data_IF_469698971555
#
_entry.id   IF_469698971555
#
_cell.length_a   1.000
_cell.length_b   1.000
_cell.length_c   1.000
_cell.angle_alpha   90.00
_cell.angle_beta   90.00
_cell.angle_gamma   90.00
#
_symmetry.space_group_name_H-M   'P 1'
#
loop_
_entity.id
_entity.type
_entity.pdbx_description
1 polymer ?
#
# COMPACT_ATOMS: atom_id res chain seq x y z
N UNK A 1 -23.43 2.87 11.12
CA UNK A 1 -21.83 2.25 11.30
C UNK A 1 -21.81 1.23 12.31
N UNK A 2 -21.07 0.57 11.20
CA UNK A 2 -20.70 -0.69 11.59
C UNK A 2 -19.02 -1.03 11.61
N UNK A 3 -18.55 -0.92 12.97
CA UNK A 3 -17.24 -1.68 12.92
C UNK A 3 -16.50 -2.92 13.18
N UNK A 4 -15.65 -3.30 12.40
CA UNK A 4 -15.15 -4.57 13.07
C UNK A 4 -13.32 -4.42 13.22
N UNK A 5 -13.06 -5.13 14.22
CA UNK A 5 -11.49 -5.09 14.22
C UNK A 5 -10.75 -5.98 14.52
N UNK A 6 -9.82 -6.23 14.23
CA UNK A 6 -8.97 -7.84 14.22
C UNK A 6 -7.77 -7.85 14.02
N UNK A 7 -6.72 -8.04 14.91
CA UNK A 7 -5.39 -8.09 14.29
C UNK A 7 -4.59 -6.93 13.64
N UNK A 8 -5.45 -5.39 14.60
CA UNK A 8 -4.92 -4.47 14.55
C UNK A 8 -5.10 -3.86 12.77
N UNK A 9 -6.26 -4.63 12.57
CA UNK A 9 -6.82 -4.42 11.37
C UNK A 9 -8.48 -3.85 11.72
N UNK A 10 -8.87 -2.75 11.30
CA UNK A 10 -10.54 -2.07 11.85
C UNK A 10 -10.65 -2.23 9.82
N UNK A 11 -12.24 -2.45 10.17
CA UNK A 11 -12.68 -2.30 9.06
C UNK A 11 -13.95 -0.89 9.81
N UNK A 12 -14.48 -0.38 8.98
CA UNK A 12 -15.62 0.67 9.17
C UNK A 12 -16.53 0.64 7.96
N UNK A 13 -17.53 0.49 7.87
CA UNK A 13 -18.81 0.77 7.09
C UNK A 13 -19.75 1.87 7.39
N UNK A 14 -19.49 2.74 6.62
CA UNK A 14 -20.11 4.69 6.87
C UNK A 14 -21.11 4.74 5.76
N UNK A 15 -21.97 4.83 5.68
CA UNK A 15 -23.01 5.03 4.82
C UNK A 15 -22.48 3.91 3.39
N UNK A 16 -22.32 4.37 2.25
CA UNK A 16 -21.64 4.30 1.03
C UNK A 16 -19.71 3.61 0.96
N UNK A 17 -19.81 4.14 1.99
CA UNK A 17 -18.47 4.39 2.18
C UNK A 17 -17.10 2.71 2.56
N UNK A 18 -16.63 2.33 2.61
CA UNK A 18 -15.86 1.68 3.51
C UNK A 18 -14.40 2.13 3.79
N UNK A 19 -13.98 1.88 4.87
CA UNK A 19 -13.18 2.64 5.47
C UNK A 19 -12.25 1.10 5.96
N UNK A 20 -10.93 0.80 5.52
CA UNK A 20 -9.82 -0.19 6.11
C UNK A 20 -8.59 0.74 6.69
N UNK A 21 -8.66 0.38 7.89
CA UNK A 21 -7.52 1.19 8.88
C UNK A 21 -7.15 0.09 9.29
N UNK A 22 -5.54 -0.02 8.83
CA UNK A 22 -4.15 -1.28 9.52
C UNK A 22 -3.29 -0.30 10.42
N UNK A 23 -3.02 -0.57 11.88
CA UNK A 23 -2.03 -0.56 12.90
C UNK A 23 -0.74 -1.20 12.21
N UNK A 24 -0.22 -0.42 11.75
CA UNK A 24 1.41 -0.86 11.40
C UNK A 24 2.62 -0.29 12.46
N UNK A 25 3.46 -1.10 12.86
CA UNK A 25 4.39 -0.47 14.27
C UNK A 25 4.95 -0.34 12.98
N UNK A 26 5.82 1.06 13.04
CA UNK A 26 6.75 1.77 11.67
C UNK A 26 7.50 2.56 12.63
N UNK A 27 8.42 3.13 12.83
CA UNK A 27 9.66 4.04 13.25
C UNK A 27 9.03 5.27 12.75
N UNK A 28 9.09 5.41 11.37
CA UNK A 28 8.52 6.66 10.40
C UNK A 28 8.32 6.45 9.82
N UNK A 29 7.10 7.47 8.75
CA UNK A 29 6.37 7.33 7.49
C UNK A 29 7.69 6.69 6.48
N UNK A 30 8.12 6.99 6.58
CA UNK A 30 9.61 6.79 5.56
C UNK A 30 9.86 5.29 5.54
N UNK A 31 10.24 4.73 6.83
CA UNK A 31 10.42 3.21 6.89
C UNK A 31 9.24 2.18 6.62
N UNK A 32 7.64 2.86 6.63
CA UNK A 32 6.85 2.41 6.25
C UNK A 32 6.94 2.22 4.72
N UNK A 33 6.72 3.49 4.16
CA UNK A 33 7.18 3.85 2.52
C UNK A 33 7.67 3.26 2.02
N UNK A 34 9.09 2.66 2.58
CA UNK A 34 10.33 1.70 1.96
C UNK A 34 9.38 0.21 2.22
N UNK A 35 9.01 -0.16 3.42
CA UNK A 35 8.11 -1.51 3.43
C UNK A 35 7.19 -1.74 2.26
N UNK A 36 6.27 -1.02 2.06
CA UNK A 36 5.56 -0.32 0.68
C UNK A 36 6.17 -0.72 -0.40
N UNK A 37 7.32 -0.02 -0.36
CA UNK A 37 7.76 -0.22 -1.80
C UNK A 37 8.73 -1.88 -2.06
N UNK A 38 8.96 -2.05 -1.12
CA UNK A 38 9.21 -3.93 -0.85
C UNK A 38 8.40 -4.82 -1.78
N UNK A 39 7.20 -4.45 -0.83
CA UNK A 39 5.92 -5.40 -1.59
C UNK A 39 5.28 -4.68 -3.09
N UNK A 40 5.39 -3.68 -3.30
CA UNK A 40 4.92 -3.31 -4.70
C UNK A 40 6.21 -3.50 -5.76
N UNK A 41 7.45 -3.98 -4.68
CA UNK A 41 8.53 -3.96 -6.04
C UNK A 41 8.64 -5.99 -6.29
N UNK A 42 7.89 -6.39 -5.16
CA UNK A 42 8.08 -7.92 -4.92
C UNK A 42 6.54 -8.60 -6.12
N UNK A 43 5.82 -7.82 -6.21
CA UNK A 43 5.09 -7.45 -6.74
C UNK A 43 4.86 -8.06 -8.05
N UNK A 44 5.27 -6.81 -8.70
CA UNK A 44 5.96 -6.16 -10.12
C UNK A 44 6.87 -7.21 -10.55
N UNK A 45 8.14 -7.84 -9.58
CA UNK A 45 8.78 -8.92 -9.89
C UNK A 45 8.06 -10.26 -10.24
N UNK A 46 7.28 -10.79 -9.45
CA UNK A 46 6.48 -11.90 -9.97
C UNK A 46 6.01 -11.94 -10.98
N UNK A 47 5.19 -10.74 -10.99
CA UNK A 47 4.42 -10.32 -12.50
C UNK A 47 5.01 -10.39 -13.86
N UNK A 48 6.07 -9.88 -13.93
CA UNK A 48 7.73 -9.82 -14.72
C UNK A 48 7.85 -11.29 -15.84
N UNK A 49 8.07 -12.26 -14.45
CA UNK A 49 8.44 -13.44 -14.02
C UNK A 49 7.22 -14.31 -14.67
N UNK A 50 6.09 -14.30 -14.73
CA UNK A 50 4.45 -14.89 -14.75
C UNK A 50 4.81 -14.72 -16.26
N UNK A 51 4.81 -12.88 -16.82
CA UNK A 51 4.90 -11.97 -18.00
C UNK A 51 6.15 -12.76 -19.34
N UNK A 52 7.28 -12.82 -18.55
CA UNK A 52 8.37 -13.57 -19.33
C UNK A 52 8.16 -15.50 -19.79
N UNK A 53 7.57 -16.06 -18.26
CA UNK A 53 7.04 -17.48 -18.77
C UNK A 53 6.06 -17.74 -19.80
N UNK A 54 5.55 -16.45 -20.07
CA UNK A 54 4.51 -16.59 -21.12
C UNK A 54 2.72 -16.97 -20.37
N UNK A 55 3.18 -17.30 -18.82
CA UNK A 55 1.95 -17.42 -18.19
C UNK A 55 1.23 -16.39 -18.11
N UNK A 56 2.02 -15.20 -17.80
CA UNK A 56 1.02 -13.88 -17.43
C UNK A 56 -0.63 -14.13 -18.10
N UNK A 57 -0.65 -13.77 -19.27
CA UNK A 57 -1.69 -14.71 -20.46
C UNK A 57 -2.59 -15.35 -19.64
N UNK A 58 -2.11 -16.65 -19.22
CA UNK A 58 -2.86 -17.45 -18.97
C UNK A 58 -3.33 -17.29 -17.03
N UNK A 59 -2.67 -16.18 -16.67
CA UNK A 59 -3.24 -15.95 -15.14
C UNK A 59 -4.90 -15.28 -15.72
N UNK A 60 -5.66 -15.99 -15.35
CA UNK A 60 -7.27 -15.99 -15.56
C UNK A 60 -7.30 -14.20 -15.45
N UNK A 61 -8.00 -13.76 -16.53
CA UNK A 61 -8.39 -11.92 -16.39
C UNK A 61 -8.85 -11.26 -15.01
N UNK A 62 -9.50 -12.64 -14.30
CA UNK A 62 -9.96 -12.11 -12.79
C UNK A 62 -8.45 -11.91 -11.83
N UNK A 63 -7.23 -11.87 -12.33
CA UNK A 63 -6.13 -12.17 -11.32
C UNK A 63 -5.10 -11.29 -11.85
N UNK A 64 -5.41 -10.26 -12.87
CA UNK A 64 -4.35 -9.25 -13.48
C UNK A 64 -5.19 -8.22 -13.12
N UNK A 65 -6.66 -7.80 -13.27
CA UNK A 65 -7.61 -6.52 -12.86
C UNK A 65 -6.64 -6.53 -11.36
N UNK A 66 -7.12 -7.20 -10.34
CA UNK A 66 -6.72 -7.40 -9.07
C UNK A 66 -5.21 -6.90 -8.36
N UNK A 67 -4.20 -7.68 -9.38
CA UNK A 67 -2.56 -7.47 -9.48
C UNK A 67 -2.93 -5.78 -9.38
N UNK A 68 -2.72 -5.63 -10.61
CA UNK A 68 -2.30 -4.09 -10.88
C UNK A 68 -3.70 -2.91 -9.95
N UNK A 69 -4.63 -3.29 -9.69
CA UNK A 69 -5.27 -2.41 -8.44
C UNK A 69 -4.57 -2.53 -6.79
N UNK A 70 -4.30 -3.41 -6.66
CA UNK A 70 -3.33 -3.61 -5.51
C UNK A 70 -1.91 -2.69 -5.67
N UNK A 71 -0.76 -3.10 -7.15
CA UNK A 71 0.00 -1.88 -7.52
C UNK A 71 -0.64 -1.00 -7.39
N UNK A 72 -1.56 -0.07 -8.03
CA UNK A 72 -1.82 1.14 -7.85
C UNK A 72 -2.01 1.49 -6.71
N UNK A 73 -2.78 0.71 -5.44
CA UNK A 73 -3.20 1.09 -4.29
C UNK A 73 -1.69 1.18 -3.45
N UNK A 74 -1.08 0.31 -3.55
CA UNK A 74 0.62 0.28 -2.84
C UNK A 74 1.19 1.60 -3.78
N UNK A 75 1.57 2.39 -4.28
CA UNK A 75 2.14 3.12 -5.05
C UNK A 75 1.44 4.18 -4.48
N UNK A 76 0.15 4.30 -4.38
CA UNK A 76 -0.90 5.77 -3.64
C UNK A 76 -0.19 5.57 -2.15
N UNK A 77 -0.03 4.32 -1.45
CA UNK A 77 0.59 4.89 -0.28
C UNK A 77 2.04 4.89 0.01
N UNK A 78 2.59 4.64 -0.90
CA UNK A 78 3.87 5.08 -0.79
C UNK A 78 4.02 6.58 -1.43
N UNK A 79 3.44 7.19 -2.14
CA UNK A 79 3.33 8.50 -2.01
C UNK A 79 2.84 9.21 -0.90
N UNK A 80 1.51 8.80 -0.06
CA UNK A 80 1.11 9.37 0.92
C UNK A 80 1.78 9.66 2.17
N UNK A 81 2.77 8.38 2.33
CA UNK A 81 3.91 8.07 3.78
C UNK A 81 4.79 8.79 3.11
N UNK A 82 5.26 9.07 1.76
CA UNK A 82 6.50 9.83 1.48
C UNK A 82 6.02 11.60 1.86
N UNK A 83 5.20 12.11 1.06
CA UNK A 83 4.53 13.53 1.36
C UNK A 83 4.23 13.24 2.83
N UNK A 84 3.93 12.78 4.05
CA UNK A 84 3.77 12.37 5.06
C UNK A 84 5.15 12.93 5.82
N UNK A 85 6.16 12.17 5.23
CA UNK A 85 7.38 12.01 5.74
C UNK A 85 8.46 13.52 5.10
N UNK A 86 8.20 14.25 4.36
CA UNK A 86 8.76 15.73 3.58
C UNK A 86 8.07 16.94 4.42
N UNK A 87 6.72 16.55 4.86
CA UNK A 87 6.20 17.58 5.79
C UNK A 87 6.94 17.96 7.11
N UNK A 88 6.95 16.46 8.11
CA UNK A 88 7.33 16.17 8.95
C UNK A 88 8.98 16.77 9.24
N UNK A 89 10.12 16.45 8.18
CA UNK A 89 10.86 17.00 7.90
C UNK A 89 11.46 18.39 7.51
N UNK A 90 10.36 19.15 7.64
CA UNK A 90 10.51 20.79 7.62
C UNK A 90 10.47 21.52 8.70
N UNK A 91 9.31 20.57 9.91
CA UNK A 91 9.20 21.14 11.16
C UNK A 91 10.64 20.81 12.14
N UNK A 92 11.61 20.27 11.34
CA UNK A 92 12.83 19.91 11.94
C UNK A 92 14.12 20.58 12.05
N UNK A 93 14.06 21.75 11.00
CA UNK A 93 14.82 23.06 10.67
C UNK A 93 14.36 24.51 10.86
N UNK A 94 13.44 24.62 11.84
CA UNK A 94 12.98 25.81 12.18
C UNK A 94 13.53 26.18 13.51
N UNK A 95 14.07 25.42 14.67
CA UNK A 95 15.01 26.22 15.83
C UNK A 95 16.31 25.54 16.16
N UNK A 96 17.20 26.52 15.59
CA UNK A 96 18.85 25.83 15.96
C UNK A 96 19.29 27.58 15.35
#
# INVERSE_FOLDING_TARGET
MFRHSRYGVTAEHAGADMFVTAHTPCESPLSLAGEKAAQLYALLFMTRDSAAAGTFGDLVADIQGPLLSLATGLAQEILVLSELAAEHGEDGRGDA
#
